data_IF_628665851666
#
_entry.id   IF_628665851666
#
_cell.length_a   1.000
_cell.length_b   1.000
_cell.length_c   1.000
_cell.angle_alpha   90.00
_cell.angle_beta   90.00
_cell.angle_gamma   90.00
#
_symmetry.space_group_name_H-M   'P 1'
#
loop_
_entity.id
_entity.type
_entity.pdbx_description
1 polymer ?
#
# COMPACT_ATOMS: atom_id res chain seq x y z
N UNK A 1 -2.29 25.82 -48.48
CA UNK A 1 -1.27 24.92 -47.96
C UNK A 1 -1.21 24.90 -46.44
N UNK A 2 -1.61 23.74 -45.78
CA UNK A 2 -0.92 23.18 -44.53
C UNK A 2 -0.66 22.45 -44.38
N UNK A 3 0.66 22.06 -43.32
CA UNK A 3 1.40 20.90 -43.22
C UNK A 3 0.83 19.74 -42.69
N UNK A 4 0.19 18.77 -43.34
CA UNK A 4 0.11 17.53 -42.45
C UNK A 4 0.71 17.35 -41.65
N UNK A 5 0.19 17.44 -40.49
CA UNK A 5 1.41 16.83 -39.53
C UNK A 5 1.41 15.04 -39.79
N UNK A 6 2.48 14.81 -39.85
CA UNK A 6 3.00 13.04 -39.74
C UNK A 6 2.63 12.58 -39.03
N UNK A 7 2.22 11.78 -38.93
CA UNK A 7 1.80 10.56 -37.99
C UNK A 7 2.68 9.52 -38.14
N UNK A 8 3.40 9.90 -36.94
CA UNK A 8 4.42 9.02 -36.61
C UNK A 8 3.70 7.30 -36.72
N UNK A 9 4.83 6.59 -37.06
CA UNK A 9 4.47 4.79 -36.97
C UNK A 9 3.86 4.64 -35.80
N UNK A 10 2.63 4.15 -35.51
CA UNK A 10 2.20 3.28 -34.37
C UNK A 10 3.04 1.50 -34.57
N UNK A 11 4.00 1.56 -33.05
CA UNK A 11 4.99 0.84 -32.55
C UNK A 11 4.53 -0.69 -33.23
N UNK A 12 5.60 -1.13 -34.14
CA UNK A 12 5.69 -2.28 -35.02
C UNK A 12 5.78 -3.82 -33.70
N UNK A 13 5.16 -3.93 -32.59
CA UNK A 13 5.56 -4.80 -31.68
C UNK A 13 4.44 -5.51 -31.20
N UNK A 14 3.71 -5.47 -31.67
CA UNK A 14 1.88 -5.95 -31.49
C UNK A 14 1.56 -6.69 -32.30
N UNK A 15 1.95 -7.81 -33.22
CA UNK A 15 1.55 -8.65 -34.31
C UNK A 15 0.71 -9.59 -32.69
N UNK A 16 -0.40 -10.29 -32.75
CA UNK A 16 -0.99 -11.39 -32.48
C UNK A 16 -0.34 -12.46 -33.12
N UNK A 17 0.65 -13.14 -31.70
CA UNK A 17 0.82 -14.29 -31.29
C UNK A 17 -0.02 -15.43 -31.84
N UNK A 18 -0.33 -16.33 -32.00
CA UNK A 18 -1.23 -17.23 -31.99
C UNK A 18 -0.94 -17.65 -30.53
N UNK A 19 -2.22 -18.69 -30.38
CA UNK A 19 -2.27 -19.82 -28.78
C UNK A 19 -0.91 -20.02 -28.05
N UNK A 20 -1.01 -19.20 -27.28
CA UNK A 20 0.78 -19.00 -26.46
C UNK A 20 0.78 -18.09 -25.84
N UNK A 21 1.61 -18.23 -24.70
CA UNK A 21 2.84 -17.00 -24.45
C UNK A 21 3.49 -16.33 -24.97
N UNK A 22 3.67 -15.28 -24.86
CA UNK A 22 3.94 -13.98 -25.66
C UNK A 22 5.38 -14.19 -25.13
N UNK A 23 6.84 -14.30 -26.18
CA UNK A 23 8.13 -15.20 -26.12
C UNK A 23 8.98 -14.40 -25.23
N UNK A 24 8.71 -12.96 -24.94
CA UNK A 24 9.13 -12.17 -23.82
C UNK A 24 8.46 -13.04 -22.53
N UNK A 25 7.06 -13.00 -22.12
CA UNK A 25 6.92 -13.40 -20.88
C UNK A 25 7.25 -14.91 -20.36
N UNK A 26 7.45 -15.77 -22.10
CA UNK A 26 8.00 -17.29 -21.67
C UNK A 26 9.47 -17.20 -20.92
N UNK A 27 10.57 -16.55 -21.73
CA UNK A 27 11.37 -16.11 -21.20
C UNK A 27 11.83 -15.51 -20.04
N UNK A 28 10.80 -14.37 -19.77
CA UNK A 28 10.97 -14.05 -17.74
C UNK A 28 10.57 -15.25 -17.18
N UNK A 29 9.67 -16.02 -17.44
CA UNK A 29 9.08 -17.34 -16.78
C UNK A 29 10.16 -18.02 -16.67
N UNK A 30 11.18 -18.54 -17.56
CA UNK A 30 12.44 -19.09 -17.55
C UNK A 30 13.29 -18.47 -16.24
N UNK A 31 13.91 -17.38 -16.88
CA UNK A 31 14.47 -16.69 -15.51
C UNK A 31 14.14 -17.01 -14.37
N UNK A 32 12.74 -16.51 -13.73
CA UNK A 32 12.49 -16.43 -12.67
C UNK A 32 12.15 -18.06 -12.19
N UNK A 33 12.24 -18.86 -12.91
CA UNK A 33 11.81 -20.65 -12.53
C UNK A 33 13.43 -20.74 -11.95
N UNK A 34 14.57 -20.56 -13.14
CA UNK A 34 15.73 -20.50 -12.51
C UNK A 34 16.28 -19.90 -11.55
N UNK A 35 15.74 -18.40 -11.39
CA UNK A 35 16.21 -17.74 -10.10
C UNK A 35 15.61 -17.79 -8.57
N UNK A 36 14.18 -18.52 -8.70
CA UNK A 36 13.56 -18.95 -7.36
C UNK A 36 14.32 -20.52 -7.09
N UNK A 37 14.28 -21.23 -8.17
CA UNK A 37 14.56 -23.01 -8.52
C UNK A 37 14.43 -23.24 -6.60
N UNK A 38 15.46 -23.37 -5.71
CA UNK A 38 15.92 -23.58 -4.58
C UNK A 38 15.07 -22.77 -3.52
N UNK A 39 14.12 -21.49 -4.04
CA UNK A 39 13.49 -21.04 -2.70
C UNK A 39 12.07 -21.55 -2.49
N UNK A 40 11.40 -21.82 -1.20
CA UNK A 40 10.31 -21.87 -1.17
C UNK A 40 9.64 -20.54 -0.58
N UNK A 41 8.29 -20.53 -0.29
CA UNK A 41 7.55 -19.08 0.31
C UNK A 41 7.39 -19.70 1.66
N UNK A 42 7.68 -20.32 2.00
CA UNK A 42 7.45 -20.77 3.63
C UNK A 42 6.01 -21.01 3.57
N UNK A 43 5.49 -20.78 3.09
CA UNK A 43 3.56 -21.40 3.21
C UNK A 43 3.15 -22.84 3.41
N UNK A 44 3.35 -23.67 4.60
CA UNK A 44 3.42 -24.60 4.48
C UNK A 44 1.81 -25.22 4.70
N UNK A 45 1.14 -25.93 3.25
CA UNK A 45 -0.05 -26.59 3.31
C UNK A 45 0.21 -27.42 3.82
N UNK A 46 -0.80 -27.50 4.84
CA UNK A 46 -1.38 -28.93 5.73
C UNK A 46 -2.27 -29.70 5.11
N UNK A 47 -1.68 -30.23 3.88
CA UNK A 47 -2.79 -31.13 2.85
C UNK A 47 -2.61 -32.27 3.67
N UNK A 48 -4.18 -33.11 4.30
CA UNK A 48 -4.23 -33.98 5.36
C UNK A 48 -2.30 -34.24 5.94
N UNK A 49 -2.19 -33.50 7.18
CA UNK A 49 -1.16 -33.85 7.72
C UNK A 49 0.08 -33.98 6.86
N UNK A 50 0.03 -33.43 6.07
CA UNK A 50 1.52 -33.43 5.39
C UNK A 50 1.60 -31.41 4.85
N UNK A 51 2.75 -31.39 5.78
CA UNK A 51 3.28 -30.24 5.53
C UNK A 51 4.42 -30.18 3.82
N UNK A 52 3.02 -29.19 3.28
CA UNK A 52 4.14 -29.25 1.64
C UNK A 52 4.29 -27.62 1.71
N UNK A 53 5.36 -27.19 1.30
CA UNK A 53 5.70 -25.95 1.63
C UNK A 53 5.62 -25.68 -0.45
N UNK A 54 5.08 -24.95 -0.24
CA UNK A 54 4.48 -24.05 -1.79
C UNK A 54 6.49 -23.48 -2.63
N UNK A 55 6.33 -23.83 -3.43
CA UNK A 55 7.67 -23.72 -4.55
C UNK A 55 7.30 -21.56 -5.04
N UNK A 56 8.05 -20.93 -4.40
CA UNK A 56 8.22 -19.72 -4.77
C UNK A 56 7.83 -19.08 -5.88
N UNK A 57 8.51 -19.55 -6.79
CA UNK A 57 8.01 -19.40 -8.20
C UNK A 57 6.25 -19.35 -8.08
N UNK A 58 5.54 -19.40 -7.36
CA UNK A 58 4.34 -19.93 -7.21
C UNK A 58 4.04 -18.31 -7.45
N UNK A 59 4.31 -17.59 -6.51
CA UNK A 59 4.13 -15.98 -5.89
C UNK A 59 3.94 -15.02 -7.11
N UNK A 60 5.77 -15.15 -7.92
CA UNK A 60 5.31 -14.36 -9.07
C UNK A 60 4.74 -14.69 -10.23
N UNK A 61 4.31 -15.94 -10.20
CA UNK A 61 3.27 -16.43 -11.41
C UNK A 61 2.08 -15.58 -11.38
N UNK A 62 1.80 -15.77 -9.52
CA UNK A 62 0.01 -15.45 -9.24
C UNK A 62 0.00 -13.94 -9.74
N UNK A 63 0.70 -12.79 -9.36
CA UNK A 63 1.55 -11.75 -9.32
C UNK A 63 1.09 -11.40 -10.83
N UNK A 64 1.62 -12.14 -11.51
CA UNK A 64 1.64 -11.95 -13.40
C UNK A 64 0.12 -11.97 -13.64
N UNK A 65 -0.25 -13.12 -13.45
CA UNK A 65 -2.18 -13.94 -13.31
C UNK A 65 -3.04 -12.67 -13.09
N UNK A 66 -2.78 -12.02 -11.96
CA UNK A 66 -3.74 -11.18 -11.50
C UNK A 66 -2.99 -9.88 -12.38
N UNK A 67 -2.10 -9.89 -12.39
CA UNK A 67 -1.79 -8.37 -13.66
C UNK A 67 -2.73 -8.73 -15.04
N UNK A 68 -2.89 -9.89 -15.70
CA UNK A 68 -3.21 -10.12 -16.32
C UNK A 68 -4.69 -10.04 -16.17
N UNK A 69 -5.21 -10.66 -15.85
CA UNK A 69 -6.95 -10.26 -15.11
C UNK A 69 -7.36 -9.43 -15.14
N UNK A 70 -6.66 -8.12 -14.74
CA UNK A 70 -6.82 -6.77 -14.61
C UNK A 70 -6.93 -6.31 -16.36
N UNK A 71 -6.98 -7.41 -17.56
CA UNK A 71 -6.65 -6.73 -18.48
C UNK A 71 -5.61 -6.58 -19.04
N UNK A 72 -4.29 -6.60 -18.70
CA UNK A 72 -3.46 -6.50 -18.69
C UNK A 72 -2.32 -7.43 -19.72
N UNK A 73 -2.15 -6.85 -21.02
CA UNK A 73 -1.14 -7.87 -21.74
C UNK A 73 0.06 -7.18 -22.64
N UNK A 74 0.71 -6.15 -21.77
CA UNK A 74 1.61 -5.60 -22.07
C UNK A 74 2.71 -6.39 -21.54
N UNK A 75 3.25 -7.26 -22.42
CA UNK A 75 4.37 -8.15 -22.33
C UNK A 75 5.48 -7.94 -21.36
N UNK A 76 6.17 -6.55 -21.40
CA UNK A 76 7.19 -5.98 -20.04
C UNK A 76 6.62 -5.59 -19.39
N UNK A 77 5.16 -5.73 -18.95
CA UNK A 77 4.74 -5.62 -17.57
C UNK A 77 4.51 -6.85 -16.37
N UNK A 78 3.88 -7.83 -17.85
CA UNK A 78 4.01 -9.07 -17.12
C UNK A 78 5.13 -9.79 -16.98
N UNK A 79 6.47 -9.34 -17.99
CA UNK A 79 7.63 -10.01 -17.53
C UNK A 79 8.51 -9.51 -15.80
N UNK A 80 7.95 -8.54 -16.36
CA UNK A 80 8.72 -7.23 -14.56
C UNK A 80 7.71 -8.03 -13.57
N UNK A 81 6.50 -8.32 -13.75
CA UNK A 81 5.87 -9.02 -12.70
C UNK A 81 6.57 -10.66 -12.42
N UNK A 82 6.67 -11.32 -13.19
CA UNK A 82 7.58 -12.63 -12.97
C UNK A 82 8.58 -12.56 -12.49
N UNK A 83 9.38 -11.01 -12.47
CA UNK A 83 10.67 -11.19 -12.16
C UNK A 83 10.70 -9.95 -11.03
N UNK A 84 10.04 -9.80 -10.33
CA UNK A 84 9.96 -8.83 -9.18
C UNK A 84 10.40 -8.74 -8.07
N UNK A 85 10.95 -10.12 -7.58
CA UNK A 85 11.23 -10.11 -6.47
C UNK A 85 13.20 -10.56 -7.20
N UNK A 86 13.24 -11.13 -8.06
CA UNK A 86 14.29 -11.55 -8.11
C UNK A 86 15.71 -11.07 -8.00
N UNK A 87 15.94 -9.05 -7.86
CA UNK A 87 17.03 -8.72 -7.15
C UNK A 87 17.31 -8.42 -5.14
N UNK A 88 15.57 -8.65 -5.17
CA UNK A 88 15.70 -9.03 -3.81
C UNK A 88 15.98 -9.99 -2.89
N UNK A 89 15.41 -11.02 -3.86
CA UNK A 89 15.64 -12.71 -3.67
C UNK A 89 16.11 -13.57 -4.04
N UNK A 90 16.92 -14.97 -4.04
CA UNK A 90 17.11 -15.74 -5.18
C UNK A 90 18.77 -15.49 -5.64
N UNK A 91 18.69 -16.30 -7.21
CA UNK A 91 20.16 -16.02 -7.61
C UNK A 91 20.29 -14.72 -8.06
N UNK A 92 19.62 -14.33 -8.17
CA UNK A 92 19.94 -12.58 -8.95
C UNK A 92 20.05 -11.45 -8.10
N UNK A 93 19.77 -11.84 -6.31
CA UNK A 93 19.88 -11.11 -5.29
C UNK A 93 20.98 -10.05 -5.41
N UNK A 94 20.73 -8.46 -5.31
CA UNK A 94 21.66 -7.42 -5.63
C UNK A 94 22.22 -8.11 -6.61
N UNK A 95 22.22 -8.94 -7.81
CA UNK A 95 22.77 -8.81 -9.02
C UNK A 95 21.76 -8.36 -10.27
N UNK A 96 22.18 -7.43 -10.26
CA UNK A 96 21.31 -6.37 -11.86
C UNK A 96 22.51 -6.78 -12.71
N UNK A 97 23.14 -7.16 -13.20
CA UNK A 97 23.95 -7.55 -14.01
C UNK A 97 23.88 -8.95 -14.77
N UNK A 98 23.90 -9.94 -13.50
CA UNK A 98 23.68 -10.85 -14.04
C UNK A 98 22.11 -11.29 -14.18
N UNK A 99 21.18 -10.61 -13.62
CA UNK A 99 19.90 -10.55 -14.23
C UNK A 99 19.73 -9.72 -15.12
N UNK A 100 20.43 -8.79 -16.05
CA UNK A 100 20.12 -8.70 -17.56
C UNK A 100 20.89 -9.35 -18.35
N UNK A 101 22.17 -10.11 -18.16
CA UNK A 101 22.89 -11.02 -19.21
C UNK A 101 21.73 -12.19 -19.22
N UNK A 102 20.86 -12.90 -17.70
CA UNK A 102 20.60 -13.86 -18.12
C UNK A 102 18.90 -14.00 -18.36
N UNK A 103 18.13 -12.59 -18.76
CA UNK A 103 17.47 -12.41 -19.46
C UNK A 103 17.46 -12.08 -21.03
N UNK A 104 18.31 -11.47 -21.46
CA UNK A 104 19.26 -10.84 -22.52
C UNK A 104 19.29 -12.32 -23.70
N UNK A 105 19.62 -12.91 -22.73
CA UNK A 105 20.26 -14.57 -23.28
C UNK A 105 18.83 -15.59 -23.60
N UNK A 106 18.15 -15.42 -22.71
CA UNK A 106 16.63 -16.02 -23.04
C UNK A 106 15.66 -15.49 -23.97
N UNK A 107 15.66 -14.07 -23.98
CA UNK A 107 15.01 -13.24 -24.75
C UNK A 107 15.02 -13.29 -26.01
N UNK A 108 16.64 -13.60 -26.58
CA UNK A 108 17.41 -13.20 -27.37
C UNK A 108 16.97 -14.91 -28.35
N UNK A 109 16.90 -16.33 -27.06
CA UNK A 109 16.74 -17.57 -27.25
C UNK A 109 15.30 -17.62 -28.41
N UNK A 110 14.37 -16.49 -27.33
CA UNK A 110 12.92 -16.56 -27.68
C UNK A 110 12.44 -16.37 -28.97
N UNK A 111 13.14 -15.23 -29.37
CA UNK A 111 13.02 -14.48 -30.20
C UNK A 111 13.72 -14.84 -31.70
N UNK A 112 15.05 -15.44 -31.89
CA UNK A 112 15.63 -15.68 -32.69
C UNK A 112 15.34 -16.49 -33.92
N UNK A 113 14.37 -17.66 -33.59
CA UNK A 113 13.77 -18.72 -33.98
C UNK A 113 12.76 -18.17 -35.41
N UNK A 114 12.00 -17.00 -34.55
CA UNK A 114 11.02 -16.81 -35.63
C UNK A 114 11.46 -15.62 -36.09
N UNK A 115 12.20 -14.62 -35.87
CA UNK A 115 12.51 -12.99 -36.18
C UNK A 115 14.17 -12.80 -36.93
N UNK A 116 15.02 -13.95 -36.91
CA UNK A 116 16.58 -13.33 -37.49
C UNK A 116 17.29 -12.81 -36.10
N UNK A 117 18.22 -13.35 -36.11
CA UNK A 117 19.10 -12.62 -35.20
C UNK A 117 19.47 -11.17 -34.91
N UNK A 118 19.20 -10.30 -35.87
CA UNK A 118 19.35 -9.00 -35.64
C UNK A 118 18.19 -8.18 -35.19
N UNK A 119 17.01 -8.92 -35.11
CA UNK A 119 15.61 -8.19 -34.39
C UNK A 119 15.77 -9.22 -33.41
N UNK A 120 16.38 -10.41 -33.76
CA UNK A 120 16.55 -11.00 -31.92
C UNK A 120 17.59 -10.24 -30.37
N UNK A 121 18.55 -9.51 -30.98
CA UNK A 121 19.23 -8.93 -30.77
C UNK A 121 18.95 -7.60 -29.90
N UNK A 122 18.31 -6.92 -30.94
CA UNK A 122 17.55 -5.53 -30.88
C UNK A 122 16.56 -5.87 -29.57
N UNK A 123 15.93 -7.03 -29.80
CA UNK A 123 14.16 -7.17 -28.91
C UNK A 123 15.50 -7.51 -27.25
N UNK A 124 15.67 -8.39 -27.43
CA UNK A 124 16.81 -9.06 -26.08
C UNK A 124 17.49 -7.10 -25.21
N UNK A 125 18.29 -6.53 -26.24
CA UNK A 125 18.39 -5.14 -25.24
C UNK A 125 17.44 -4.46 -24.72
N UNK A 126 16.23 -4.04 -25.90
CA UNK A 126 15.20 -3.09 -25.43
C UNK A 126 14.41 -4.00 -24.08
N UNK A 127 14.12 -5.11 -24.42
CA UNK A 127 12.79 -5.59 -23.80
C UNK A 127 13.63 -6.01 -22.33
N UNK A 128 15.16 -6.28 -22.02
CA UNK A 128 15.89 -6.69 -20.78
C UNK A 128 15.93 -5.19 -20.31
N UNK A 129 16.31 -3.89 -20.80
CA UNK A 129 16.58 -2.84 -20.55
C UNK A 129 15.33 -2.26 -19.87
N UNK A 130 13.92 -2.73 -20.32
CA UNK A 130 12.33 -2.14 -19.80
C UNK A 130 12.41 -3.00 -18.56
N UNK A 131 12.39 -4.31 -18.67
CA UNK A 131 12.18 -5.22 -17.87
C UNK A 131 12.70 -4.81 -16.60
N UNK A 132 14.15 -5.03 -16.49
CA UNK A 132 14.69 -5.02 -15.42
C UNK A 132 14.74 -3.48 -14.69
N UNK A 133 14.49 -2.24 -15.42
CA UNK A 133 14.00 -0.88 -14.92
C UNK A 133 13.30 -1.30 -14.06
N UNK A 134 12.16 -1.70 -14.75
CA UNK A 134 10.71 -1.97 -13.89
C UNK A 134 11.02 -2.59 -12.49
N UNK A 135 12.14 -3.76 -12.29
CA UNK A 135 12.42 -4.53 -11.42
C UNK A 135 12.75 -3.74 -10.56
N UNK A 136 14.44 -2.97 -10.82
CA UNK A 136 14.86 -2.38 -10.02
C UNK A 136 14.00 -1.45 -8.66
N UNK A 137 12.62 -0.82 -9.86
CA UNK A 137 12.16 0.22 -8.91
C UNK A 137 11.19 -0.76 -7.94
N UNK A 138 10.75 -1.88 -8.11
CA UNK A 138 9.75 -2.49 -6.87
C UNK A 138 11.08 -3.17 -6.85
N UNK A 139 11.83 -3.49 -6.77
CA UNK A 139 12.69 -4.38 -5.43
C UNK A 139 13.28 -3.01 -4.32
N UNK A 140 13.19 -3.72 -3.37
CA UNK A 140 13.72 -2.84 -1.94
C UNK A 140 15.48 -3.17 -1.83
N UNK A 141 15.78 -2.19 -1.74
CA UNK A 141 17.45 -1.84 -2.08
C UNK A 141 17.69 -1.51 -0.48
N UNK A 142 16.76 -1.13 0.23
CA UNK A 142 17.02 -0.88 1.70
C UNK A 142 17.02 -2.11 3.03
N UNK A 143 18.46 -2.16 3.61
CA UNK A 143 18.35 -3.04 4.84
C UNK A 143 17.85 -2.61 6.59
N UNK A 144 16.60 -1.93 5.96
CA UNK A 144 15.99 -1.51 7.52
C UNK A 144 14.88 -2.37 7.62
N UNK A 145 15.13 -3.38 8.32
CA UNK A 145 14.27 -4.59 8.30
C UNK A 145 12.50 -3.86 9.19
N UNK A 146 12.97 -3.13 10.08
CA UNK A 146 11.41 -2.06 10.81
C UNK A 146 10.97 -1.26 9.69
N UNK A 147 11.58 -0.65 9.23
CA UNK A 147 11.16 0.69 8.72
C UNK A 147 10.72 0.99 6.89
N UNK A 148 11.32 -0.80 6.51
CA UNK A 148 11.03 -0.76 4.95
C UNK A 148 9.09 -0.92 4.46
N UNK A 149 8.64 -1.18 5.61
CA UNK A 149 7.11 -1.11 5.22
C UNK A 149 6.82 0.31 4.68
N UNK A 150 6.91 1.27 5.87
CA UNK A 150 7.25 2.67 5.88
C UNK A 150 7.61 3.17 4.72
N UNK A 151 8.63 2.55 3.75
CA UNK A 151 9.26 3.15 2.65
C UNK A 151 8.57 3.00 1.33
N UNK A 152 7.86 1.63 1.30
CA UNK A 152 7.49 1.39 0.25
C UNK A 152 5.97 2.08 0.31
N UNK A 153 5.64 2.46 0.79
CA UNK A 153 4.21 3.29 0.92
C UNK A 153 5.10 4.81 0.44
N UNK A 154 5.46 5.17 1.10
CA UNK A 154 6.29 6.79 0.85
C UNK A 154 6.58 6.57 -0.61
N UNK A 155 7.19 5.84 -0.89
CA UNK A 155 7.86 5.23 -2.69
C UNK A 155 6.59 4.66 -3.76
N UNK A 156 5.58 4.66 -3.45
CA UNK A 156 4.69 3.63 -4.21
C UNK A 156 3.86 4.93 -5.09
N UNK A 157 3.41 6.58 -5.08
CA UNK A 157 2.94 7.08 -5.61
C UNK A 157 4.34 7.93 -7.01
N UNK A 158 5.94 7.74 -6.22
CA UNK A 158 7.01 8.14 -6.99
C UNK A 158 7.00 7.02 -8.17
N UNK A 159 6.53 6.07 -8.19
CA UNK A 159 6.90 4.58 -9.27
C UNK A 159 6.85 5.04 -10.43
N UNK A 160 6.96 4.87 -11.37
CA UNK A 160 6.75 4.80 -12.73
C UNK A 160 5.23 3.78 -12.83
N UNK A 161 4.65 4.00 -14.10
CA UNK A 161 2.79 3.66 -14.17
C UNK A 161 3.20 1.78 -14.24
N UNK A 162 4.51 1.44 -14.97
CA UNK A 162 4.35 0.23 -14.70
C UNK A 162 4.83 -0.32 -13.76
N UNK A 163 5.84 0.21 -12.72
CA UNK A 163 6.34 -0.23 -11.57
C UNK A 163 4.71 -0.30 -10.24
N UNK A 164 4.04 0.71 -10.65
CA UNK A 164 2.79 0.26 -9.96
C UNK A 164 2.32 -0.75 -9.77
N UNK A 165 1.82 -0.65 -11.13
CA UNK A 165 1.50 -1.61 -11.82
C UNK A 165 1.76 -3.50 -11.00
N UNK A 166 3.06 -3.20 -10.98
CA UNK A 166 3.48 -4.43 -10.72
C UNK A 166 3.49 -4.62 -9.33
N UNK A 167 3.79 -3.44 -8.67
CA UNK A 167 3.63 -3.25 -7.11
C UNK A 167 2.45 -3.96 -6.45
N UNK A 168 1.12 -3.44 -7.06
CA UNK A 168 -0.53 -3.91 -6.83
C UNK A 168 -0.49 -5.03 -6.91
N UNK A 169 -0.10 -5.31 -8.38
CA UNK A 169 0.22 -7.21 -8.55
C UNK A 169 0.41 -8.13 -7.06
N UNK A 170 1.97 -7.93 -7.09
CA UNK A 170 2.66 -8.52 -6.19
C UNK A 170 1.78 -8.31 -4.91
N UNK A 171 1.35 -7.14 -3.62
CA UNK A 171 0.30 -7.18 -2.99
C UNK A 171 -0.86 -7.67 -3.20
N UNK A 172 -1.41 -7.67 -4.33
CA UNK A 172 -2.68 -8.45 -4.81
C UNK A 172 -2.20 -10.34 -4.77
N UNK A 173 -0.96 -10.38 -4.75
CA UNK A 173 -0.58 -12.13 -4.89
C UNK A 173 -0.50 -12.51 -3.15
N UNK A 174 0.37 -11.62 -2.65
CA UNK A 174 0.19 -11.50 -1.11
C UNK A 174 -1.26 -11.91 -0.81
N UNK A 175 -2.10 -11.38 -1.33
CA UNK A 175 -3.31 -11.40 0.24
C UNK A 175 -4.34 -12.67 -1.09
N UNK A 176 -3.92 -12.84 -1.99
CA UNK A 176 -4.33 -14.41 -2.52
C UNK A 176 -3.78 -15.41 -1.96
N UNK A 177 -2.91 -15.12 -1.42
CA UNK A 177 -1.90 -16.74 -1.07
C UNK A 177 -2.25 -16.98 0.49
N UNK A 178 -2.56 -15.34 0.84
CA UNK A 178 -2.89 -15.72 2.34
C UNK A 178 -4.52 -16.39 2.62
N UNK A 179 -5.08 -15.71 1.61
CA UNK A 179 -6.71 -16.11 1.34
C UNK A 179 -6.63 -17.63 0.99
N UNK A 180 -6.33 -17.95 0.00
CA UNK A 180 -6.43 -19.77 -0.33
C UNK A 180 -5.81 -20.63 0.78
N UNK A 181 -4.16 -20.13 1.38
CA UNK A 181 -3.42 -21.38 1.84
C UNK A 181 -3.71 -20.83 3.67
N UNK A 182 -4.02 -19.90 3.65
CA UNK A 182 -3.41 -18.74 4.96
C UNK A 182 -2.09 -19.03 5.15
N UNK A 183 -1.80 -18.37 6.21
CA UNK A 183 -0.24 -18.35 6.92
C UNK A 183 -0.42 -18.71 8.51
N UNK A 184 0.91 -19.16 8.59
CA UNK A 184 1.45 -19.80 10.25
C UNK A 184 1.85 -18.02 10.79
N UNK A 185 2.01 -17.08 10.28
CA UNK A 185 2.14 -15.61 10.95
C UNK A 185 1.45 -15.21 12.08
N UNK A 186 1.57 -14.47 12.79
CA UNK A 186 1.05 -14.14 13.67
C UNK A 186 -0.29 -13.04 13.58
N UNK A 187 -1.25 -13.48 13.39
CA UNK A 187 -2.14 -12.65 12.91
C UNK A 187 -1.91 -10.96 12.84
N UNK A 188 -1.39 -9.97 14.15
CA UNK A 188 -0.87 -9.13 13.85
C UNK A 188 0.27 -8.79 12.09
N UNK A 189 0.66 -9.48 12.44
CA UNK A 189 1.52 -9.37 11.39
C UNK A 189 1.10 -9.85 9.80
N UNK A 190 -0.27 -10.33 9.83
CA UNK A 190 -1.09 -10.42 8.73
C UNK A 190 -1.86 -8.89 8.72
N UNK A 191 -2.59 -8.92 9.56
CA UNK A 191 -3.01 -7.70 9.50
C UNK A 191 -1.82 -6.01 9.20
N UNK A 192 -0.92 -6.31 9.30
CA UNK A 192 -0.02 -5.03 9.16
C UNK A 192 0.64 -5.34 7.64
N UNK A 193 0.84 -6.91 7.11
CA UNK A 193 0.28 -7.22 5.47
C UNK A 193 -0.58 -6.85 4.96
N UNK A 194 -1.81 -7.08 5.22
CA UNK A 194 -2.87 -6.36 4.55
C UNK A 194 -3.27 -5.03 4.57
N UNK A 195 -2.99 -3.92 5.77
CA UNK A 195 -2.72 -2.70 5.53
C UNK A 195 -1.71 -1.83 4.66
N UNK A 196 -0.39 -2.37 5.24
CA UNK A 196 0.51 -2.44 3.71
C UNK A 196 0.10 -2.18 2.50
N UNK A 197 -0.59 -4.08 2.09
CA UNK A 197 -0.82 -3.81 0.54
C UNK A 197 -1.83 -3.21 0.25
N UNK A 198 -2.96 -2.49 1.11
CA UNK A 198 -4.71 -1.55 1.29
C UNK A 198 -3.30 -0.01 0.41
N UNK A 199 -2.69 0.26 1.94
CA UNK A 199 -2.16 1.55 1.66
C UNK A 199 -1.06 1.70 0.13
N UNK A 200 -0.27 0.73 -0.66
CA UNK A 200 0.36 1.21 -1.69
C UNK A 200 -1.00 0.84 -2.76
N UNK A 201 -1.86 -0.10 -2.63
CA UNK A 201 -2.88 -0.04 -3.86
C UNK A 201 -3.28 1.38 -4.01
N UNK A 202 -3.52 1.78 -3.09
CA UNK A 202 -4.08 3.35 -3.07
C UNK A 202 -3.55 4.51 -3.67
N UNK A 203 -1.81 4.46 -3.30
CA UNK A 203 -1.03 5.30 -3.90
C UNK A 203 -0.73 4.66 -5.43
N UNK A 204 -1.24 3.99 -5.32
CA UNK A 204 -1.03 3.11 -7.08
C UNK A 204 -2.31 3.01 -7.93
N UNK A 205 -3.19 3.42 -7.45
CA UNK A 205 -4.96 3.37 -7.92
C UNK A 205 -4.73 4.08 -8.75
N UNK A 206 -4.44 4.75 -9.82
CA UNK A 206 -4.38 5.68 -10.73
C UNK A 206 -3.60 5.10 -11.61
N UNK A 207 -2.48 3.73 -11.64
CA UNK A 207 -1.89 3.17 -13.20
C UNK A 207 -2.64 2.25 -13.63
N UNK A 208 -3.81 1.49 -12.54
CA UNK A 208 -4.75 0.61 -13.08
C UNK A 208 -6.21 0.82 -12.30
N UNK A 209 -7.24 1.18 -12.40
CA UNK A 209 -7.99 0.87 -11.67
C UNK A 209 -8.69 -0.43 -11.25
N UNK A 210 -9.07 -1.36 -12.32
CA UNK A 210 -8.94 -2.73 -12.68
C UNK A 210 -8.38 -3.06 -11.33
N UNK A 211 -7.51 -3.31 -11.21
CA UNK A 211 -6.19 -4.25 -10.66
C UNK A 211 -6.19 -3.62 -9.22
N UNK A 212 -6.35 -2.24 -9.13
CA UNK A 212 -6.89 -1.92 -7.74
C UNK A 212 -8.70 -2.14 -7.13
N UNK A 213 -9.53 -2.55 -8.04
CA UNK A 213 -10.83 -3.16 -7.11
C UNK A 213 -10.52 -4.53 -7.33
N UNK A 214 -10.02 -5.61 -7.92
CA UNK A 214 -9.43 -6.95 -7.88
C UNK A 214 -8.25 -6.81 -6.15
N UNK A 215 -7.52 -6.19 -5.67
CA UNK A 215 -6.41 -5.80 -4.66
C UNK A 215 -8.15 -5.92 -3.71
N UNK A 216 -8.66 -4.60 -3.73
CA UNK A 216 -9.63 -4.53 -2.76
C UNK A 216 -10.64 -5.61 -2.82
N UNK A 217 -11.09 -6.51 -3.72
CA UNK A 217 -11.79 -7.81 -3.43
C UNK A 217 -11.05 -8.08 -2.43
N UNK A 218 -9.68 -8.79 -3.04
CA UNK A 218 -8.78 -9.66 -2.23
C UNK A 218 -8.85 -9.41 -0.58
N UNK A 219 -8.59 -8.11 -0.18
CA UNK A 219 -8.69 -7.72 1.05
C UNK A 219 -9.99 -7.63 1.97
N UNK A 220 -10.94 -7.32 1.35
CA UNK A 220 -12.15 -7.20 2.08
C UNK A 220 -12.62 -8.92 2.54
N UNK A 221 -12.47 -9.83 1.19
CA UNK A 221 -12.15 -11.72 1.37
C UNK A 221 -11.80 -11.86 2.75
N UNK A 222 -10.60 -11.17 2.68
CA UNK A 222 -9.62 -11.79 3.68
C UNK A 222 -9.61 -11.14 5.26
N UNK A 223 -10.52 -10.03 5.23
CA UNK A 223 -10.74 -9.45 6.37
C UNK A 223 -12.23 -10.10 7.11
N UNK A 224 -13.23 -10.78 6.16
CA UNK A 224 -13.89 -11.35 6.01
C UNK A 224 -13.48 -12.83 6.51
N UNK A 225 -13.03 -13.30 6.30
CA UNK A 225 -12.59 -14.95 6.68
C UNK A 225 -11.82 -14.69 8.01
N UNK A 226 -11.13 -13.92 8.02
CA UNK A 226 -10.28 -13.41 9.18
C UNK A 226 -11.54 -12.94 10.84
N UNK A 227 -12.07 -11.67 10.51
CA UNK A 227 -12.91 -10.90 11.44
C UNK A 227 -14.32 -12.13 11.77
N UNK A 228 -14.76 -13.05 10.71
CA UNK A 228 -15.89 -13.85 10.95
C UNK A 228 -15.69 -15.20 11.45
N UNK A 229 -14.46 -15.79 11.15
CA UNK A 229 -13.81 -16.91 11.21
C UNK A 229 -14.53 -17.57 9.98
N UNK A 230 -14.82 -17.30 9.17
CA UNK A 230 -15.10 -17.97 7.89
C UNK A 230 -14.51 -19.30 7.26
N UNK A 231 -14.57 -20.42 6.46
CA UNK A 231 -13.99 -20.60 6.01
C UNK A 231 -13.23 -19.95 4.30
N UNK A 232 -11.91 -19.92 4.25
CA UNK A 232 -11.69 -19.87 2.69
C UNK A 232 -11.66 -20.26 1.42
N UNK A 233 -11.84 -20.12 0.46
CA UNK A 233 -12.42 -20.71 -0.71
C UNK A 233 -11.35 -22.22 -0.81
N UNK A 234 -11.86 -23.38 -1.19
CA UNK A 234 -10.67 -24.45 -1.59
C UNK A 234 -9.73 -23.79 -2.72
N UNK A 235 -8.65 -23.88 -2.65
CA UNK A 235 -7.62 -23.77 -3.22
C UNK A 235 -7.70 -24.62 -4.08
N UNK A 236 -7.53 -26.15 -4.34
CA UNK A 236 -7.67 -26.85 -5.82
C UNK A 236 -8.95 -26.56 -6.31
N UNK A 237 -9.82 -26.06 -6.16
CA UNK A 237 -10.70 -25.67 -6.91
C UNK A 237 -11.24 -23.68 -7.65
N UNK A 238 -10.03 -23.16 -6.67
CA UNK A 238 -10.22 -21.40 -7.04
C UNK A 238 -9.70 -21.50 -8.58
N UNK A 239 -10.49 -20.31 -8.95
CA UNK A 239 -10.19 -20.07 -10.45
C UNK A 239 -10.60 -18.63 -10.06
N UNK A 240 -9.15 -17.77 -10.24
CA UNK A 240 -9.32 -16.10 -10.18
C UNK A 240 -10.26 -15.60 -11.01
N UNK A 241 -10.54 -16.02 -12.23
CA UNK A 241 -11.25 -15.33 -13.39
C UNK A 241 -12.82 -15.10 -12.95
N UNK A 242 -13.24 -17.12 -12.02
CA UNK A 242 -14.51 -16.80 -12.37
C UNK A 242 -14.64 -16.47 -10.77
N UNK A 243 -13.83 -16.24 -9.65
CA UNK A 243 -14.35 -15.94 -8.38
C UNK A 243 -14.08 -14.17 -8.45
N UNK A 244 -13.59 -13.46 -10.02
CA UNK A 244 -13.53 -11.84 -10.34
C UNK A 244 -14.97 -11.83 -10.75
N UNK A 245 -15.36 -12.95 -11.62
CA UNK A 245 -16.87 -12.21 -12.16
C UNK A 245 -17.86 -12.35 -11.14
N UNK A 246 -17.63 -13.23 -10.17
CA UNK A 246 -18.71 -13.44 -9.02
C UNK A 246 -18.66 -12.34 -8.34
N UNK A 247 -17.84 -11.80 -7.95
CA UNK A 247 -17.61 -10.75 -6.98
C UNK A 247 -17.67 -9.54 -7.00
N UNK A 248 -17.66 -9.37 -8.71
CA UNK A 248 -18.43 -8.08 -9.92
C UNK A 248 -17.35 -7.14 -8.66
N UNK A 249 -16.21 -6.93 -9.63
CA UNK A 249 -15.48 -5.40 -9.71
C UNK A 249 -16.16 -4.30 -9.98
N UNK A 250 -17.19 -4.36 -10.29
CA UNK A 250 -18.16 -3.11 -10.53
C UNK A 250 -18.77 -2.85 -8.98
N UNK A 251 -19.76 -3.96 -8.37
CA UNK A 251 -20.36 -3.51 -6.94
C UNK A 251 -19.94 -3.22 -5.78
N UNK A 252 -18.18 -4.02 -5.88
CA UNK A 252 -17.58 -2.92 -4.67
C UNK A 252 -17.41 -1.52 -4.51
N UNK A 253 -17.57 -0.74 -5.34
CA UNK A 253 -18.68 0.67 -5.99
C UNK A 253 -19.67 1.01 -5.12
N UNK A 254 -20.66 0.18 -5.78
CA UNK A 254 -22.05 0.48 -5.72
C UNK A 254 -22.44 0.19 -4.15
N UNK A 255 -22.03 -1.17 -3.99
CA UNK A 255 -21.91 -1.07 -1.78
C UNK A 255 -21.25 -0.29 -1.22
N UNK A 256 -21.41 1.27 -1.30
CA UNK A 256 -21.36 2.02 -0.86
C UNK A 256 -20.62 1.75 0.63
N UNK A 257 -19.06 1.65 0.45
CA UNK A 257 -18.32 1.15 1.67
C UNK A 257 -18.45 2.23 2.48
N UNK A 258 -19.06 2.05 3.16
CA UNK A 258 -19.18 2.74 4.90
C UNK A 258 -17.81 2.12 5.02
N UNK A 259 -16.69 3.40 5.17
CA UNK A 259 -16.06 4.03 6.26
C UNK A 259 -16.76 3.01 7.16
N UNK A 260 -15.28 2.66 8.11
CA UNK A 260 -15.73 3.22 9.68
C UNK A 260 -16.02 4.47 9.85
N UNK A 261 -17.35 4.70 9.62
CA UNK A 261 -17.35 6.59 9.47
C UNK A 261 -16.75 7.16 10.59
N UNK A 262 -16.18 8.38 10.37
CA UNK A 262 -15.54 8.69 12.14
C UNK A 262 -16.30 8.94 13.38
N UNK A 263 -17.96 8.59 13.41
CA UNK A 263 -18.53 7.96 14.15
C UNK A 263 -18.41 6.55 14.72
N UNK A 264 -18.21 5.12 13.64
CA UNK A 264 -17.40 4.55 14.10
C UNK A 264 -16.02 3.85 14.97
N UNK A 265 -14.78 4.99 14.23
CA UNK A 265 -13.51 5.27 14.25
C UNK A 265 -14.09 6.05 15.91
N UNK A 266 -15.35 6.46 16.27
CA UNK A 266 -15.60 8.07 17.19
C UNK A 266 -15.64 7.12 18.78
N UNK A 267 -15.17 6.25 19.11
CA UNK A 267 -15.14 5.37 20.19
C UNK A 267 -13.46 4.95 20.70
N UNK A 268 -12.72 4.97 20.16
CA UNK A 268 -11.42 4.94 20.68
C UNK A 268 -10.29 5.76 19.83
N UNK A 269 -10.06 7.03 20.60
CA UNK A 269 -8.86 7.49 20.75
C UNK A 269 -8.55 8.29 19.35
N UNK A 270 -8.78 9.57 20.06
CA UNK A 270 -8.36 10.54 19.21
C UNK A 270 -6.93 11.52 19.54
N UNK A 271 -6.20 11.64 18.51
CA UNK A 271 -4.67 11.78 18.62
C UNK A 271 -3.38 11.05 18.68
N UNK A 272 -4.09 10.03 18.76
CA UNK A 272 -2.77 8.93 18.57
C UNK A 272 -2.91 7.93 18.07
N UNK A 273 -2.19 8.08 16.35
CA UNK A 273 -2.00 7.09 15.33
C UNK A 273 -2.05 5.82 15.80
N UNK A 274 -0.50 5.41 16.70
CA UNK A 274 -0.16 4.58 16.80
C UNK A 274 0.60 4.12 18.37
N UNK A 275 0.60 2.91 19.08
CA UNK A 275 1.41 3.09 20.03
C UNK A 275 2.04 1.91 19.69
N UNK A 276 3.36 2.30 20.40
CA UNK A 276 4.43 1.47 20.25
C UNK A 276 4.99 0.53 21.70
N UNK A 277 4.80 -0.78 21.87
CA UNK A 277 4.86 -1.33 23.18
C UNK A 277 6.15 -2.47 23.02
N UNK A 278 6.63 -2.42 24.69
CA UNK A 278 8.13 -3.10 24.63
C UNK A 278 7.42 -4.48 25.00
N UNK A 279 8.02 -5.66 24.74
CA UNK A 279 8.17 -6.89 25.10
C UNK A 279 7.40 -7.38 26.47
N UNK A 280 7.39 -6.69 27.25
CA UNK A 280 6.20 -6.97 28.46
C UNK A 280 5.01 -6.30 28.03
N UNK A 281 4.65 -5.56 26.93
CA UNK A 281 3.18 -5.25 26.48
C UNK A 281 2.95 -3.21 27.32
N UNK A 282 4.28 -3.02 27.44
CA UNK A 282 4.48 -1.86 28.19
C UNK A 282 4.43 -0.82 27.14
N UNK A 283 3.32 0.72 27.06
CA UNK A 283 3.67 1.50 25.84
C UNK A 283 5.32 2.45 26.23
N UNK A 284 5.77 2.24 24.98
CA UNK A 284 7.01 2.84 24.97
C UNK A 284 7.55 4.19 24.45
N UNK A 285 6.27 4.07 23.27
CA UNK A 285 6.29 5.36 22.38
C UNK A 285 4.47 5.32 21.70
N UNK A 286 4.43 6.96 20.92
CA UNK A 286 3.61 6.95 20.48
C UNK A 286 3.22 8.01 19.45
N UNK A 287 2.31 8.10 18.66
CA UNK A 287 2.84 8.94 17.53
C UNK A 287 0.92 9.52 17.61
N UNK A 288 1.27 11.01 17.29
CA UNK A 288 0.37 11.71 17.05
C UNK A 288 0.17 12.43 15.96
N UNK A 289 -1.18 13.12 15.39
CA UNK A 289 -1.43 13.40 14.11
C UNK A 289 -0.68 14.91 14.33
N UNK A 290 -0.28 15.62 14.81
CA UNK A 290 0.13 17.16 14.97
C UNK A 290 1.47 17.23 15.75
N UNK A 291 2.71 18.13 15.04
CA UNK A 291 3.09 18.63 15.76
C UNK A 291 3.49 19.90 16.87
N UNK A 292 3.22 19.45 18.30
CA UNK A 292 2.52 20.63 19.03
C UNK A 292 3.27 21.61 19.33
N UNK A 293 4.47 22.31 18.68
CA UNK A 293 5.43 23.07 18.99
C UNK A 293 5.44 23.92 17.63
N UNK A 294 4.37 23.73 16.79
CA UNK A 294 4.46 24.88 15.44
C UNK A 294 3.61 25.86 15.26
N UNK A 295 4.03 26.69 15.13
CA UNK A 295 2.76 28.11 14.95
C UNK A 295 1.65 27.28 13.85
N UNK A 296 0.50 27.08 14.45
CA UNK A 296 -0.55 27.04 13.86
C UNK A 296 -1.03 27.78 12.79
N UNK A 297 -0.54 29.17 12.82
CA UNK A 297 -0.88 30.11 11.49
C UNK A 297 -0.55 29.71 10.23
N UNK A 298 1.30 28.94 10.54
CA UNK A 298 1.83 28.38 9.35
C UNK A 298 0.90 27.55 8.11
N UNK A 299 -0.41 26.68 9.07
CA UNK A 299 -0.85 25.72 7.93
C UNK A 299 -2.62 26.35 7.66
N UNK A 300 -2.68 27.41 8.30
CA UNK A 300 -4.25 27.60 8.06
C UNK A 300 -5.17 26.73 8.23
N UNK A 301 -5.01 26.12 9.43
CA UNK A 301 -5.79 24.84 10.60
C UNK A 301 -6.36 25.90 11.62
N UNK A 302 -7.26 25.10 11.72
CA UNK A 302 -8.55 25.27 13.02
C UNK A 302 -7.34 25.01 14.59
N UNK A 303 -7.18 26.15 14.89
CA UNK A 303 -7.16 26.29 16.24
C UNK A 303 -6.76 25.03 17.46
N UNK A 304 -8.61 24.48 17.26
CA UNK A 304 -8.86 23.19 18.30
C UNK A 304 -8.12 22.18 18.19
N UNK A 305 -7.97 21.48 16.92
CA UNK A 305 -7.57 20.41 16.76
C UNK A 305 -6.35 20.36 17.42
N UNK A 306 -5.16 21.47 17.08
CA UNK A 306 -3.91 21.16 17.70
C UNK A 306 -4.05 21.13 19.49
N UNK A 307 -4.90 22.21 20.34
CA UNK A 307 -5.11 21.86 21.26
C UNK A 307 -5.17 20.61 21.97
N UNK A 308 -5.71 19.68 21.93
CA UNK A 308 -6.06 17.94 22.09
C UNK A 308 -4.38 17.56 22.27
N UNK A 309 -3.77 17.54 21.09
CA UNK A 309 -2.37 17.12 21.25
C UNK A 309 -1.30 17.93 22.04
N UNK A 310 -1.48 18.87 22.28
CA UNK A 310 -0.61 19.85 23.70
C UNK A 310 -0.97 19.33 24.86
N UNK A 311 -2.80 19.09 25.10
CA UNK A 311 -3.31 18.96 26.72
C UNK A 311 -2.54 17.16 26.99
N UNK A 312 -2.62 16.24 25.58
CA UNK A 312 -2.49 15.00 26.10
C UNK A 312 -0.62 14.99 26.25
N UNK A 313 0.36 15.54 25.33
CA UNK A 313 1.66 15.79 25.89
C UNK A 313 1.79 16.36 26.98
N UNK A 314 1.22 17.60 27.55
CA UNK A 314 1.35 18.44 28.66
C UNK A 314 1.14 17.84 29.82
N UNK A 315 -0.42 16.58 29.80
CA UNK A 315 -0.82 15.78 30.67
C UNK A 315 0.44 14.76 31.31
N UNK A 316 0.57 13.99 30.31
CA UNK A 316 1.78 13.05 30.43
C UNK A 316 2.92 14.05 31.15
N UNK A 317 3.33 14.67 30.50
CA UNK A 317 4.46 15.81 31.10
C UNK A 317 4.46 16.25 32.76
N UNK A 318 3.02 16.17 33.07
CA UNK A 318 2.20 17.01 34.44
C UNK A 318 2.65 15.61 35.20
N UNK A 319 1.73 14.82 34.50
CA UNK A 319 1.55 13.50 35.92
C UNK A 319 2.64 12.75 35.88
N UNK A 320 4.27 13.06 35.13
CA UNK A 320 5.05 11.58 34.71
C UNK A 320 6.48 12.42 34.82
N UNK A 321 6.87 12.78 36.08
CA UNK A 321 8.39 12.84 36.33
C UNK A 321 9.37 11.95 35.77
N UNK A 322 8.40 10.69 36.00
CA UNK A 322 9.85 9.65 35.39
C UNK A 322 9.23 8.99 33.93
N UNK A 323 8.41 9.92 33.27
CA UNK A 323 7.59 9.26 31.86
C UNK A 323 8.34 10.69 30.95
N UNK A 324 9.01 11.82 30.93
CA UNK A 324 9.68 12.83 30.20
C UNK A 324 9.44 12.36 28.64
N UNK A 325 8.95 12.77 27.79
CA UNK A 325 9.66 12.31 26.31
C UNK A 325 11.00 13.16 26.27
N UNK A 326 12.02 12.27 25.74
CA UNK A 326 13.36 12.66 25.77
C UNK A 326 13.98 13.65 25.43
N UNK A 327 14.47 14.47 25.81
CA UNK A 327 14.64 16.14 25.85
C UNK A 327 15.95 15.67 25.13
N UNK A 328 16.06 15.78 23.59
CA UNK A 328 17.51 16.26 23.05
C UNK A 328 17.61 14.57 22.01
N UNK A 329 16.71 13.95 21.94
CA UNK A 329 16.45 13.28 20.60
C UNK A 329 15.69 13.67 19.38
N UNK A 330 16.44 13.48 18.38
CA UNK A 330 15.68 14.05 17.22
C UNK A 330 14.43 13.83 17.00
N UNK A 331 13.53 14.65 17.29
CA UNK A 331 11.81 14.45 16.56
C UNK A 331 11.96 14.36 15.36
N UNK A 332 11.54 13.56 14.66
CA UNK A 332 11.68 13.23 12.92
C UNK A 332 10.58 13.88 12.66
N UNK A 333 10.39 15.36 12.14
CA UNK A 333 9.47 15.88 11.64
C UNK A 333 8.67 15.52 10.31
N UNK A 334 7.67 14.24 10.02
CA UNK A 334 7.67 14.31 8.72
C UNK A 334 6.40 15.49 7.74
N UNK A 335 7.33 16.66 7.41
CA UNK A 335 6.41 17.71 7.05
C UNK A 335 5.39 17.25 6.14
N UNK A 336 5.41 16.19 5.39
CA UNK A 336 4.33 15.99 4.20
C UNK A 336 2.98 14.71 4.96
N UNK A 337 3.11 14.39 6.50
CA UNK A 337 2.19 13.66 6.40
C UNK A 337 1.43 14.07 8.28
N UNK A 338 2.06 15.46 8.67
CA UNK A 338 1.24 15.92 9.91
C UNK A 338 1.55 14.67 10.86
N UNK A 339 2.56 14.40 11.30
CA UNK A 339 2.95 13.18 12.38
C UNK A 339 4.33 13.28 13.36
N UNK A 340 3.88 13.32 14.29
CA UNK A 340 5.07 13.27 15.17
C UNK A 340 5.00 12.18 16.12
N UNK A 341 6.31 11.27 16.30
CA UNK A 341 6.94 10.49 17.12
C UNK A 341 7.01 11.10 18.23
N UNK A 342 6.76 10.71 19.79
CA UNK A 342 6.95 10.66 21.26
C UNK A 342 7.47 9.25 21.73
N UNK A 343 8.52 9.24 21.95
CA UNK A 343 9.51 8.45 22.87
C UNK A 343 8.90 8.31 24.41
N UNK A 344 8.45 7.87 25.32
CA UNK A 344 8.65 7.60 26.87
C UNK A 344 10.06 7.80 27.26
N UNK A 345 10.38 8.39 28.22
CA UNK A 345 11.70 7.65 28.91
C UNK A 345 11.64 6.55 29.60
N UNK A 346 9.93 6.39 30.52
CA UNK A 346 9.94 4.78 30.97
C UNK A 346 8.45 4.13 30.33
N UNK A 347 8.75 2.68 30.06
CA UNK A 347 7.31 2.43 29.66
C UNK A 347 5.98 2.32 30.40
N UNK A 348 4.91 2.75 30.02
CA UNK A 348 3.63 2.80 30.55
C UNK A 348 3.12 1.65 30.80
N UNK A 349 2.37 1.32 31.95
CA UNK A 349 1.37 0.31 31.74
C UNK A 349 -0.39 1.06 31.14
N UNK A 350 -0.69 0.19 29.68
CA UNK A 350 -1.40 0.31 28.47
C UNK A 350 -2.84 0.81 29.44
N UNK A 351 -3.15 0.15 30.17
CA UNK A 351 -4.48 1.00 31.33
C UNK A 351 -4.09 2.33 31.53
N UNK A 352 -2.92 3.05 32.17
CA UNK A 352 -2.62 4.06 32.90
C UNK A 352 -2.64 5.03 31.43
N UNK A 353 -1.98 4.54 30.50
CA UNK A 353 -1.89 5.34 28.88
C UNK A 353 -3.29 5.85 28.36
N UNK A 354 -4.10 4.40 28.68
CA UNK A 354 -5.41 4.86 27.88
C UNK A 354 -6.63 5.71 28.92
N UNK A 355 -6.10 5.65 30.05
CA UNK A 355 -6.53 6.78 30.70
C UNK A 355 -6.46 7.81 31.03
N UNK A 356 -5.29 8.34 30.95
CA UNK A 356 -4.82 9.90 30.22
C UNK A 356 -5.21 10.12 28.84
N UNK A 357 -5.11 9.06 27.86
CA UNK A 357 -5.34 9.68 26.56
C UNK A 357 -7.29 9.77 26.94
N UNK A 358 -7.84 9.13 27.62
CA UNK A 358 -9.18 9.18 27.54
C UNK A 358 -9.82 10.76 28.12
N UNK A 359 -8.93 10.96 29.46
CA UNK A 359 -8.77 12.16 30.13
C UNK A 359 -9.13 13.22 29.01
N UNK A 360 -8.08 13.41 27.91
CA UNK A 360 -7.59 14.41 27.55
C UNK A 360 -8.84 14.24 26.23
N UNK A 361 -9.47 13.35 25.96
CA UNK A 361 -10.76 13.21 25.21
C UNK A 361 -12.20 13.88 25.53
N UNK A 362 -12.00 13.33 27.19
CA UNK A 362 -13.46 14.03 27.80
C UNK A 362 -13.82 15.59 27.91
N UNK A 363 -12.42 16.02 27.58
CA UNK A 363 -12.11 17.66 28.09
C UNK A 363 -12.31 18.47 27.04
N UNK A 364 -12.38 17.69 25.47
CA UNK A 364 -12.78 18.03 24.27
C UNK A 364 -14.02 17.80 23.87
N UNK A 365 -14.81 17.13 24.43
CA UNK A 365 -16.03 16.81 24.36
C UNK A 365 -17.03 18.24 24.80
N UNK A 366 -16.89 18.39 25.95
CA UNK A 366 -17.29 19.51 26.97
C UNK A 366 -17.35 21.15 25.80
N UNK A 367 -16.00 21.32 25.03
CA UNK A 367 -15.52 22.46 24.09
C UNK A 367 -16.30 22.36 23.40
N UNK A 368 -16.57 21.37 22.65
CA UNK A 368 -17.38 20.97 20.91
C UNK A 368 -18.85 21.38 21.26
N UNK A 369 -19.65 21.28 22.32
CA UNK A 369 -21.10 21.75 22.37
C UNK A 369 -21.24 22.95 23.00
N UNK A 370 -19.93 23.53 23.64
CA UNK A 370 -19.89 25.25 23.77
C UNK A 370 -19.79 25.81 22.38
N UNK A 371 -19.22 25.54 21.64
CA UNK A 371 -19.05 25.98 20.16
C UNK A 371 -20.26 25.31 19.01
N UNK A 372 -20.72 24.51 19.71
CA UNK A 372 -21.83 24.55 18.76
C UNK A 372 -23.02 25.44 19.00
N UNK A 373 -23.05 25.52 20.69
CA UNK A 373 -24.01 26.38 21.26
C UNK A 373 -23.77 28.16 20.83
N UNK A 374 -22.82 28.13 20.68
CA UNK A 374 -21.95 29.43 20.00
C UNK A 374 -22.22 29.41 19.36
N UNK A 375 -22.17 28.59 17.59
CA UNK A 375 -22.96 28.62 16.72
C UNK A 375 -24.15 28.96 16.51
N UNK A 376 -24.54 28.22 16.64
CA UNK A 376 -26.15 28.52 17.19
C UNK A 376 -26.83 29.78 17.13
N UNK A 377 -25.80 30.79 18.24
CA UNK A 377 -26.46 31.89 18.90
C UNK A 377 -26.03 32.95 17.60
N UNK A 378 -24.73 33.02 16.74
CA UNK A 378 -24.06 33.59 15.95
C UNK A 378 -25.41 33.10 14.87
N UNK A 379 -25.69 32.44 14.00
CA UNK A 379 -26.58 32.28 13.23
C UNK A 379 -28.26 32.86 13.55
N UNK A 380 -28.84 32.68 14.70
CA UNK A 380 -30.23 33.39 15.45
C UNK A 380 -29.63 34.89 15.16
N UNK A 381 -28.52 35.50 15.75
CA UNK A 381 -28.39 37.11 15.90
C UNK A 381 -28.33 37.65 14.23
N UNK A 382 -27.98 36.18 13.14
CA UNK A 382 -27.23 36.68 11.68
C UNK A 382 -28.82 36.94 10.87
N UNK A 383 -30.19 35.91 10.80
CA UNK A 383 -31.25 35.87 10.96
C UNK A 383 -31.94 37.28 10.88
N UNK A 384 -31.62 37.90 12.46
CA UNK A 384 -32.11 39.01 12.85
C UNK A 384 -31.67 40.33 12.05
N UNK A 385 -30.56 40.01 11.83
CA UNK A 385 -30.08 41.34 10.71
C UNK A 385 -30.59 42.08 9.76
N UNK A 386 -31.47 43.13 9.60
CA UNK A 386 -32.20 43.66 8.62
C UNK A 386 -31.47 43.78 7.13
N UNK A 387 -31.54 43.21 6.47
CA UNK A 387 -31.29 43.14 4.33
C UNK A 387 -31.34 44.68 4.19
N UNK A 388 -30.34 45.53 4.51
CA UNK A 388 -30.51 46.62 3.99
C UNK A 388 -29.79 46.57 2.56
N UNK A 389 -30.79 46.56 1.44
CA UNK A 389 -30.22 46.36 0.06
C UNK A 389 -30.73 48.22 -0.27
N UNK A 390 -29.46 48.79 -0.34
CA UNK A 390 -29.41 50.01 -1.04
C UNK A 390 -28.17 50.86 -1.00
N UNK A 391 -27.42 50.21 -2.24
CA UNK A 391 -25.78 50.94 -2.68
C UNK A 391 -25.90 51.10 -3.95
N UNK A 392 -26.68 52.70 -4.40
CA UNK A 392 -27.17 53.11 -5.25
C UNK A 392 -25.84 54.21 -5.82
N UNK A 393 -24.65 54.22 -6.46
CA UNK A 393 -24.07 54.81 -7.25
C UNK A 393 -23.58 56.02 -6.66
N UNK A 394 -21.98 56.38 -7.06
CA UNK A 394 -21.73 57.69 -8.17
C UNK A 394 -20.38 57.36 -8.63
N UNK A 395 -20.44 57.44 -9.82
CA UNK A 395 -19.48 58.26 -10.95
C UNK A 395 -17.99 58.04 -10.65
#
# INVERSE_FOLDING_TARGET
>A
MSPKAANAPLNPIFEESGEGLHPLVRASLKVATDAHRYKSDGVTLDLRHKKVVMPYICHPIAAMHILQASGMQEPISLGAALLHDTLEQGKYKRDEEGLRQALSEAVYEAYAPEQGEMKAQYMANYATDMIVGVVREVTNREEMFEHKRFVQADKADKLSKRAKRVKMADHAASLLDDMLYGTTMEFEKIRQMHNRAWAIAKACADARPKLFDILQALYLENERIWNQGEQGPDADTFEIQSWLAEHGVREARQKGLHWLNDAQMGERQRGVISVGFNDQGEVCAYRTIIDPRGDASEYDMPKDINDTAYKLVDEIDRQGNDYLPTAGLPSVHNHAHFTRKITLHSPMKVELFTQLASQCDASHAMYNETLTEHARQLRSQAREAPTSTNWRGRV
#
